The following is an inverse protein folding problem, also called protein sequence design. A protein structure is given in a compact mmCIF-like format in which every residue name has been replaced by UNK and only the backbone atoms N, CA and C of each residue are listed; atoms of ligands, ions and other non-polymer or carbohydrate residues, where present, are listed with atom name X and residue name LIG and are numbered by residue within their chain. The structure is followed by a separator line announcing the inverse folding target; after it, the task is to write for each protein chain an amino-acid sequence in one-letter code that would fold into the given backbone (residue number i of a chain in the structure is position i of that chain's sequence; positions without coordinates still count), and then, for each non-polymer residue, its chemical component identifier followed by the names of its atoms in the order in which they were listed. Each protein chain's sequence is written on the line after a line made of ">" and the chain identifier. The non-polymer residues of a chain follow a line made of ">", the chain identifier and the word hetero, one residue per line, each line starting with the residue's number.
data_IF_540103770863
#
_entry.id   IF_540103770863
#
_cell.length_a   1.000
_cell.length_b   1.000
_cell.length_c   1.000
_cell.angle_alpha   90.00
_cell.angle_beta   90.00
_cell.angle_gamma   90.00
#
_symmetry.space_group_name_H-M   'P 1'
#
loop_
_entity.id
_entity.type
_entity.pdbx_description
1 polymer ?
#
# COMPACT_ATOMS: atom_id res chain seq x y z
N UNK A 1 -6.94 25.79 4.27
CA UNK A 1 -6.54 24.41 3.13
C UNK A 1 -6.12 23.17 4.52
N UNK A 2 -4.98 23.42 5.61
CA UNK A 2 -5.03 22.51 6.63
C UNK A 2 -6.16 21.27 6.90
N UNK A 3 -7.35 22.72 7.44
CA UNK A 3 -8.31 21.98 8.51
C UNK A 3 -9.33 21.16 7.75
N UNK A 4 -9.05 21.07 6.01
CA UNK A 4 -9.80 20.43 5.11
C UNK A 4 -9.21 19.06 4.80
N UNK A 5 -8.21 18.89 5.01
CA UNK A 5 -6.80 17.41 5.27
C UNK A 5 -7.41 16.70 6.21
N UNK A 6 -6.89 17.75 7.44
CA UNK A 6 -7.41 17.17 8.82
C UNK A 6 -8.74 16.59 8.96
N UNK A 7 -10.46 17.12 8.49
CA UNK A 7 -11.70 16.53 8.82
C UNK A 7 -11.62 15.36 7.68
N UNK A 8 -10.79 15.35 6.47
CA UNK A 8 -10.86 14.15 5.79
C UNK A 8 -10.31 12.64 6.85
N UNK A 9 -9.16 13.36 7.29
CA UNK A 9 -8.65 12.31 8.47
C UNK A 9 -9.26 11.76 9.33
N UNK A 10 -10.47 12.43 9.95
CA UNK A 10 -11.56 12.10 11.07
C UNK A 10 -12.68 10.86 10.34
N UNK A 11 -12.67 10.33 9.06
CA UNK A 11 -13.15 9.41 8.78
C UNK A 11 -12.46 7.89 9.19
N UNK A 12 -12.17 7.78 10.12
CA UNK A 12 -10.50 6.77 10.28
C UNK A 12 -11.92 5.66 10.80
N UNK A 13 -12.93 5.82 11.45
CA UNK A 13 -14.00 4.16 11.33
C UNK A 13 -14.13 3.50 10.14
N UNK A 14 -14.17 4.19 8.50
CA UNK A 14 -14.90 3.17 7.62
C UNK A 14 -13.63 2.70 7.30
N UNK A 15 -12.24 2.81 7.59
CA UNK A 15 -11.13 2.57 6.84
C UNK A 15 -10.64 1.22 7.70
N UNK A 16 -10.26 1.47 9.04
CA UNK A 16 -10.20 0.40 10.36
C UNK A 16 -10.91 -0.28 10.30
N UNK A 17 -11.76 -1.40 9.52
CA UNK A 17 -12.78 -2.47 9.08
C UNK A 17 -12.37 -4.07 8.86
N UNK A 18 -12.73 -4.71 9.14
CA UNK A 18 -12.52 -6.11 9.11
C UNK A 18 -11.35 -6.36 8.15
N UNK A 19 -11.40 -6.00 6.51
CA UNK A 19 -10.18 -5.93 5.84
C UNK A 19 -9.40 -5.69 6.18
N UNK A 20 -8.66 -4.10 6.63
CA UNK A 20 -7.86 -3.83 7.64
C UNK A 20 -7.26 -4.90 7.97
N UNK A 21 -8.02 -5.46 9.10
CA UNK A 21 -7.60 -6.62 9.81
C UNK A 21 -7.10 -7.80 8.89
N UNK A 22 -7.80 -8.60 8.17
CA UNK A 22 -7.48 -9.32 7.16
C UNK A 22 -6.33 -8.91 6.79
N UNK A 23 -6.07 -8.14 6.08
CA UNK A 23 -4.53 -7.63 5.17
C UNK A 23 -3.44 -7.26 6.38
N UNK A 24 -3.70 -7.03 7.55
CA UNK A 24 -2.58 -7.06 8.49
C UNK A 24 -2.59 -8.85 8.69
N UNK A 25 -3.18 -9.68 9.02
CA UNK A 25 -3.12 -10.95 8.86
C UNK A 25 -2.31 -11.61 8.25
N UNK A 26 -2.91 -10.98 6.61
CA UNK A 26 -2.07 -11.80 5.53
C UNK A 26 -0.76 -11.77 5.63
N UNK A 27 -0.30 -10.28 6.19
CA UNK A 27 1.30 -9.62 5.58
C UNK A 27 1.91 -10.29 6.49
N UNK A 28 1.50 -10.59 8.02
CA UNK A 28 2.13 -10.99 8.94
C UNK A 28 2.64 -12.75 9.03
N UNK A 29 1.54 -13.37 8.01
CA UNK A 29 1.83 -14.59 7.57
C UNK A 29 2.67 -14.84 6.37
N UNK A 30 2.80 -13.59 5.71
CA UNK A 30 3.69 -13.68 4.17
C UNK A 30 5.14 -14.41 4.62
N UNK A 31 5.04 -15.42 4.01
CA UNK A 31 6.09 -16.14 3.51
C UNK A 31 7.59 -15.54 2.56
N UNK A 32 7.09 -14.72 2.02
CA UNK A 32 7.53 -14.15 0.77
C UNK A 32 8.05 -12.84 1.14
N UNK A 33 8.17 -11.65 0.14
CA UNK A 33 7.89 -10.38 0.24
C UNK A 33 6.64 -9.57 0.01
N UNK A 34 6.54 -8.41 0.40
CA UNK A 34 5.37 -7.69 0.38
C UNK A 34 5.70 -6.16 -0.63
N UNK A 35 5.13 -7.32 -1.86
CA UNK A 35 5.45 -6.03 -3.24
C UNK A 35 4.55 -5.10 -3.42
N UNK A 36 4.71 -3.25 -3.33
CA UNK A 36 3.53 -2.72 -3.37
C UNK A 36 4.14 -2.20 -4.92
N UNK A 37 2.66 -1.70 -5.49
CA UNK A 37 2.28 -1.24 -7.10
C UNK A 37 1.40 -0.50 -6.95
N UNK A 38 1.76 0.71 -8.16
CA UNK A 38 0.49 1.78 -8.49
C UNK A 38 1.28 2.21 -9.42
N UNK A 39 0.36 3.29 -10.16
CA UNK A 39 0.58 4.41 -11.11
C UNK A 39 0.64 5.92 -10.70
N UNK A 40 1.94 6.63 -11.52
CA UNK A 40 1.69 7.98 -11.18
C UNK A 40 1.58 8.53 -9.42
N UNK A 41 0.78 9.14 -9.29
CA UNK A 41 1.04 9.84 -7.76
C UNK A 41 0.69 8.79 -6.42
N UNK A 42 -0.37 7.63 -6.91
CA UNK A 42 -0.64 6.44 -6.24
C UNK A 42 1.02 5.48 -6.11
N UNK A 43 1.62 5.66 -6.82
CA UNK A 43 3.04 5.14 -7.30
C UNK A 43 3.83 5.30 -6.48
N UNK A 44 3.64 6.82 -6.55
CA UNK A 44 5.21 7.31 -5.39
C UNK A 44 4.54 7.14 -4.01
N UNK A 45 2.98 7.35 -3.50
CA UNK A 45 3.03 6.92 -2.49
C UNK A 45 3.31 5.08 -1.84
N UNK A 46 3.16 4.54 -2.91
CA UNK A 46 3.09 2.84 -2.88
C UNK A 46 4.44 2.72 -2.07
N UNK A 47 5.38 3.61 -3.47
CA UNK A 47 7.01 3.57 -3.18
C UNK A 47 7.60 4.24 -1.80
N UNK A 48 7.18 5.16 -1.40
CA UNK A 48 7.00 5.77 0.14
C UNK A 48 6.82 4.76 1.42
N UNK A 49 5.14 3.70 0.71
CA UNK A 49 5.10 2.82 1.77
C UNK A 49 5.72 1.38 1.70
N UNK A 50 6.16 1.40 0.65
CA UNK A 50 7.07 -0.08 0.61
C UNK A 50 8.82 0.26 1.25
N UNK A 51 8.97 1.51 1.15
CA UNK A 51 10.47 1.56 1.89
C UNK A 51 10.19 1.71 3.31
N UNK A 52 8.69 2.29 4.14
CA UNK A 52 8.28 1.71 5.44
C UNK A 52 8.46 0.80 5.96
N UNK A 53 7.47 -0.07 5.07
CA UNK A 53 7.50 -1.65 5.12
C UNK A 53 9.06 -2.36 5.67
N UNK A 54 9.89 -2.08 4.83
CA UNK A 54 11.33 -2.30 4.58
C UNK A 54 12.24 -2.05 5.81
N UNK A 55 11.94 -0.64 6.49
CA UNK A 55 12.39 0.09 7.38
C UNK A 55 11.93 -0.64 8.85
N UNK A 56 10.56 -1.35 8.63
CA UNK A 56 10.46 -1.87 10.03
C UNK A 56 10.46 -3.58 9.79
N UNK A 57 11.08 -4.12 9.16
CA UNK A 57 12.03 -5.29 8.92
C UNK A 57 10.64 -6.42 8.26
N UNK A 58 9.87 -5.42 7.72
CA UNK A 58 9.17 -6.74 6.30
C UNK A 58 10.06 -6.29 5.11
N UNK A 59 10.31 -7.24 4.43
CA UNK A 59 11.07 -7.61 3.13
C UNK A 59 9.92 -7.10 1.86
N UNK A 60 9.95 -5.87 1.22
CA UNK A 60 9.58 -5.43 0.49
C UNK A 60 9.91 -3.98 0.00
N UNK A 61 9.28 -4.44 -1.53
CA UNK A 61 9.66 -3.38 -2.49
C UNK A 61 8.26 -2.72 -3.67
N UNK A 62 8.87 -1.91 -4.30
CA UNK A 62 8.07 -1.27 -5.13
C UNK A 62 8.14 -1.81 -6.73
N UNK A 63 7.33 -1.90 -7.16
CA UNK A 63 6.71 -2.63 -8.65
C UNK A 63 6.60 -1.92 -9.53
N UNK A 64 7.14 -1.11 -10.53
CA UNK A 64 6.19 -0.01 -11.38
C UNK A 64 5.00 -1.46 -12.30
N UNK A 65 4.10 -1.08 -12.55
CA UNK A 65 3.49 -2.02 -13.32
C UNK A 65 3.13 -1.41 -14.84
N UNK A 66 3.65 -0.74 -15.22
CA UNK A 66 4.36 -0.24 -16.61
C UNK A 66 5.87 -0.88 -16.86
N UNK A 67 6.50 -1.07 -15.97
CA UNK A 67 7.92 -1.61 -15.82
C UNK A 67 7.93 -3.38 -16.20
N UNK A 68 6.83 -3.57 -15.35
CA UNK A 68 6.40 -5.06 -15.39
C UNK A 68 6.03 -5.84 -16.52
N UNK A 69 5.36 -5.01 -17.52
CA UNK A 69 5.41 -5.67 -18.71
C UNK A 69 6.43 -5.82 -19.30
N UNK A 70 7.52 -5.54 -18.92
CA UNK A 70 8.67 -5.58 -20.07
C UNK A 70 9.78 -6.61 -19.01
N UNK A 71 9.09 -7.37 -17.85
CA UNK A 71 10.19 -8.77 -17.16
C UNK A 71 9.94 -8.38 -16.18
N UNK A 72 9.87 -7.22 -15.48
CA UNK A 72 9.59 -7.28 -13.92
C UNK A 72 8.72 -8.25 -13.10
N UNK A 73 7.67 -8.33 -13.72
CA UNK A 73 6.63 -9.51 -12.91
C UNK A 73 7.56 -10.97 -12.64
N UNK A 74 8.67 -11.37 -13.50
CA UNK A 74 9.43 -12.39 -12.25
C UNK A 74 9.93 -12.17 -11.49
N UNK A 75 9.83 -11.08 -10.79
CA UNK A 75 10.43 -10.66 -9.42
C UNK A 75 9.16 -10.83 -8.33
N UNK A 76 8.08 -11.37 -8.62
CA UNK A 76 6.68 -12.01 -7.92
C UNK A 76 6.63 -12.87 -8.05
N UNK A 77 6.93 -13.85 -6.53
CA UNK A 77 6.49 -15.23 -6.49
C UNK A 77 5.26 -15.13 -5.88
N UNK A 78 4.97 -16.46 -6.07
CA UNK A 78 3.49 -17.10 -5.24
C UNK A 78 3.36 -17.11 -3.60
N UNK A 79 4.73 -17.18 -2.74
CA UNK A 79 4.87 -16.84 -1.60
C UNK A 79 4.02 -15.39 -0.97
N UNK A 80 4.48 -14.33 -2.23
CA UNK A 80 4.99 -13.11 -1.94
C UNK A 80 3.00 -12.72 -2.17
N UNK A 81 2.91 -11.24 -1.26
CA UNK A 81 1.95 -10.51 -1.11
C UNK A 81 1.90 -9.63 -2.01
N UNK A 82 0.61 -8.65 -3.01
CA UNK A 82 0.71 -7.90 -3.85
C UNK A 82 0.03 -6.92 -3.91
N UNK A 83 0.27 -5.72 -2.93
CA UNK A 83 0.01 -4.36 -2.69
C UNK A 83 -0.58 -3.69 -3.83
N UNK A 84 -1.49 -3.44 -4.17
CA UNK A 84 -2.02 -2.62 -5.22
C UNK A 84 -2.28 -1.72 -5.09
N UNK A 85 -2.35 -0.16 -5.49
CA UNK A 85 -2.75 1.16 -4.86
C UNK A 85 -3.64 1.93 -6.42
N UNK A 86 -4.63 2.35 -6.22
CA UNK A 86 -5.03 3.13 -7.48
C UNK A 86 -6.40 3.68 -6.64
N UNK A 87 -6.36 5.15 -6.88
CA UNK A 87 -7.90 5.71 -6.12
C UNK A 87 -8.87 5.41 -6.83
N UNK A 88 -8.66 5.30 -8.33
CA UNK A 88 -10.04 5.58 -9.00
C UNK A 88 -10.21 3.60 -8.58
N UNK A 89 -9.23 2.35 -8.72
CA UNK A 89 -9.15 1.39 -8.92
C UNK A 89 -9.20 1.07 -10.44
N UNK A 90 -9.27 1.73 -11.69
CA UNK A 90 -10.06 1.55 -13.11
C UNK A 90 -8.25 2.45 -13.80
N UNK A 91 -7.41 1.63 -13.27
CA UNK A 91 -5.94 2.32 -13.73
C UNK A 91 -5.80 1.09 -14.65
N UNK A 92 -6.02 1.46 -16.26
CA UNK A 92 -5.46 0.38 -17.30
C UNK A 92 -4.34 -0.43 -17.37
N UNK A 93 -3.22 0.39 -16.64
CA UNK A 93 -1.61 0.07 -17.00
C UNK A 93 -1.88 -1.14 -15.72
N UNK A 94 -2.72 -1.03 -14.79
CA UNK A 94 -2.46 -2.77 -13.44
C UNK A 94 -3.24 -3.59 -14.07
N UNK A 95 -3.92 -3.57 -15.34
CA UNK A 95 -4.79 -5.26 -15.54
C UNK A 95 -3.68 -5.80 -16.07
N UNK A 96 -2.76 -5.82 -16.34
CA UNK A 96 -1.89 -6.62 -16.78
C UNK A 96 -1.20 -7.52 -15.62
N UNK A 97 -0.78 -6.91 -14.49
CA UNK A 97 -0.16 -7.26 -13.24
C UNK A 97 -1.43 -7.65 -12.66
N UNK A 98 -2.76 -7.58 -12.32
CA UNK A 98 -3.98 -8.48 -12.23
C UNK A 98 -4.24 -9.43 -12.87
N UNK A 99 -3.93 -9.56 -13.97
CA UNK A 99 -4.00 -10.91 -14.73
C UNK A 99 -2.98 -11.86 -14.34
N UNK A 100 -1.76 -11.80 -14.19
CA UNK A 100 -0.49 -12.12 -13.93
C UNK A 100 -0.48 -13.06 -12.30
N UNK A 101 -0.99 -12.14 -11.61
CA UNK A 101 -1.27 -12.32 -10.27
C UNK A 101 -2.32 -13.66 -9.67
N UNK A 102 -3.35 -13.33 -10.43
CA UNK A 102 -4.75 -14.17 -10.78
C UNK A 102 -4.57 -15.47 -11.14
N UNK A 103 -3.83 -15.22 -12.19
CA UNK A 103 -3.47 -16.52 -12.93
C UNK A 103 -1.86 -17.63 -11.71
N UNK A 104 -1.31 -17.35 -11.73
CA UNK A 104 -0.25 -17.47 -10.34
C UNK A 104 -0.79 -17.67 -9.05
N UNK A 105 -2.20 -17.54 -8.60
CA UNK A 105 -1.92 -17.44 -7.40
C UNK A 105 -1.54 -16.58 -6.37
N UNK A 106 -1.22 -15.74 -6.46
CA UNK A 106 -0.37 -14.67 -5.81
C UNK A 106 -1.15 -13.46 -5.38
N UNK A 107 -1.37 -13.62 -3.92
CA UNK A 107 -2.45 -12.98 -2.67
C UNK A 107 -1.96 -11.36 -3.35
N UNK A 108 -3.20 -10.65 -3.45
CA UNK A 108 -3.58 -9.09 -3.92
C UNK A 108 -4.38 -8.41 -2.71
N UNK A 109 -3.81 -7.52 -2.48
CA UNK A 109 -4.77 -6.12 -1.13
C UNK A 109 -4.77 -5.60 -2.57
N UNK A 110 -5.97 -5.29 -2.80
CA UNK A 110 -6.18 -3.71 -3.33
C UNK A 110 -6.82 -2.68 -2.80
N UNK A 111 -5.89 -1.59 -2.70
CA UNK A 111 -6.55 -0.66 -2.26
C UNK A 111 -6.93 0.51 -3.31
N UNK A 112 -8.51 0.65 -3.11
CA UNK A 112 -9.20 2.33 -4.24
C UNK A 112 -10.05 2.50 -3.27
N UNK A 113 -10.81 3.53 -4.12
CA UNK A 113 -11.87 4.58 -3.70
C UNK A 113 -13.71 4.00 -4.00
N UNK A 114 -13.66 3.08 -4.77
CA UNK A 114 -14.88 2.03 -5.75
C UNK A 114 -14.45 1.15 -5.30
N UNK A 115 -15.75 0.06 -4.70
CA UNK A 115 -15.63 -0.75 -4.44
C UNK A 115 -15.53 -1.96 -5.90
N UNK A 116 -16.60 -1.31 -6.84
CA UNK A 116 -17.38 -2.25 -8.00
C UNK A 116 -15.64 -1.62 -9.12
N UNK A 117 -14.81 -1.04 -8.78
CA UNK A 117 -13.49 -1.37 -9.51
C UNK A 117 -12.78 -2.26 -9.87
N UNK A 118 -11.97 -2.22 -11.28
CA UNK A 118 -11.52 -3.50 -11.83
C UNK A 118 -10.30 -4.16 -10.88
N UNK A 119 -9.59 -3.12 -9.93
CA UNK A 119 -8.51 -3.03 -9.34
C UNK A 119 -9.03 -4.63 -7.94
N UNK A 120 -10.27 -3.51 -6.95
CA UNK A 120 -10.75 -4.57 -6.30
C UNK A 120 -11.67 -5.59 -6.28
N UNK A 121 -12.25 -5.57 -7.91
CA UNK A 121 -13.21 -7.15 -8.51
C UNK A 121 -12.08 -8.28 -8.02
N UNK A 122 -10.58 -7.65 -8.75
CA UNK A 122 -9.29 -8.51 -8.30
C UNK A 122 -8.61 -9.03 -7.31
N UNK A 123 -9.10 -7.83 -6.54
CA UNK A 123 -8.70 -8.64 -4.91
C UNK A 123 -8.97 -9.48 -4.51
N UNK A 124 -7.82 -10.13 -3.37
CA UNK A 124 -8.54 -11.18 -1.75
C UNK A 124 -8.99 -10.41 -1.10
N UNK A 125 -8.37 -9.43 -1.08
CA UNK A 125 -9.15 -8.24 -0.05
C UNK A 125 -8.56 -6.94 -0.53
N UNK A 126 -10.06 -6.62 0.07
CA UNK A 126 -10.36 -5.13 -0.64
C UNK A 126 -10.54 -3.71 0.43
N UNK A 127 -9.45 -3.28 0.35
CA UNK A 127 -9.78 -2.01 1.50
C UNK A 127 -9.91 -0.55 0.63
N UNK A 128 -11.40 -0.57 1.24
CA UNK A 128 -12.07 1.16 -0.03
C UNK A 128 -12.07 2.17 1.59
N UNK A 129 -11.20 2.89 -0.11
CA UNK A 129 -10.26 4.32 0.86
C UNK A 129 -12.18 5.05 0.76
N UNK A 130 -12.21 6.07 1.44
CA UNK A 130 -13.25 6.77 1.40
C UNK A 130 -12.98 8.29 0.51
N UNK A 131 -14.91 8.39 -0.13
CA UNK A 131 -14.35 9.34 -1.29
C UNK A 131 -14.14 10.79 -0.76
N UNK A 132 -12.91 11.74 -1.00
CA UNK A 132 -12.84 12.70 -0.26
C UNK A 132 -12.83 13.68 -1.63
N UNK A 133 -13.02 14.71 -1.85
CA UNK A 133 -12.72 15.97 -1.86
C UNK A 133 -11.30 16.38 -2.56
N UNK A 134 -10.32 16.59 -3.13
CA UNK A 134 -8.95 17.20 -3.23
C UNK A 134 -9.19 18.24 -2.47
N UNK A 135 -7.86 18.81 -2.12
CA UNK A 135 -7.72 20.07 -1.21
C UNK A 135 -7.54 21.16 -2.19
N UNK A 136 -7.59 20.80 -3.51
CA UNK A 136 -7.10 22.22 -4.32
C UNK A 136 -7.99 22.86 -4.82
N UNK A 137 -8.06 24.45 -5.28
CA UNK A 137 -9.10 24.79 -5.77
C UNK A 137 -10.31 24.71 -7.17
N UNK A 138 -9.04 23.22 -7.87
CA UNK A 138 -9.98 22.50 -9.29
C UNK A 138 -10.87 21.39 -8.13
N UNK A 139 -10.35 20.96 -7.01
CA UNK A 139 -10.83 19.36 -6.97
C UNK A 139 -9.90 18.15 -7.77
N UNK A 140 -8.71 19.02 -8.65
CA UNK A 140 -8.54 17.73 -8.97
C UNK A 140 -6.74 17.31 -9.08
N UNK A 141 -6.03 17.95 -8.10
CA UNK A 141 -4.69 17.33 -7.87
C UNK A 141 -5.03 16.50 -6.47
N UNK A 142 -4.65 15.49 -7.03
CA UNK A 142 -4.23 14.38 -5.56
C UNK A 142 -3.58 14.85 -4.65
N UNK A 143 -4.21 15.10 -3.92
CA UNK A 143 -3.98 15.35 -2.27
C UNK A 143 -4.28 14.99 -0.67
N UNK A 144 -5.87 15.31 -0.85
CA UNK A 144 -6.42 14.34 0.18
C UNK A 144 -6.64 12.81 -0.15
N UNK A 145 -6.69 12.59 -1.29
CA UNK A 145 -6.31 11.13 -1.44
C UNK A 145 -5.39 10.71 -1.20
N UNK A 146 -4.06 11.44 -1.61
CA UNK A 146 -3.06 10.60 -1.66
C UNK A 146 -2.36 10.78 0.25
N UNK A 147 -2.49 11.30 0.58
CA UNK A 147 -2.83 11.63 1.93
C UNK A 147 -2.93 10.49 3.26
N UNK A 148 -4.25 10.31 2.45
CA UNK A 148 -5.29 9.28 3.46
C UNK A 148 -4.70 7.92 2.80
N UNK A 149 -3.77 7.57 1.89
CA UNK A 149 -3.68 6.36 1.39
C UNK A 149 -2.03 5.88 1.97
N UNK A 150 -1.47 7.36 2.24
CA UNK A 150 -0.15 7.50 2.91
C UNK A 150 -0.83 6.89 4.39
N UNK A 151 -1.36 7.79 5.09
CA UNK A 151 -1.90 7.66 6.19
C UNK A 151 -2.06 5.81 6.51
N UNK A 152 -2.69 5.16 5.35
CA UNK A 152 -3.06 3.62 5.49
C UNK A 152 -2.57 2.84 6.08
N UNK A 153 -1.45 3.68 4.87
CA UNK A 153 0.06 2.32 4.30
C UNK A 153 0.91 2.66 5.81
N UNK A 154 1.16 3.77 6.19
CA UNK A 154 2.14 3.76 7.35
C UNK A 154 1.33 3.27 8.71
N UNK A 155 -0.41 2.82 9.25
CA UNK A 155 -0.46 2.56 9.81
C UNK A 155 -0.71 1.14 9.38
N UNK A 156 -0.57 0.35 8.30
CA UNK A 156 -0.15 -1.42 8.53
C UNK A 156 0.62 -1.55 8.72
N UNK A 157 1.84 -0.67 8.22
CA UNK A 157 3.39 -0.95 8.69
C UNK A 157 3.70 -1.18 10.24
N UNK A 158 3.05 0.23 11.00
CA UNK A 158 3.13 0.19 12.38
C UNK A 158 2.55 -0.80 13.16
N UNK A 159 1.00 -1.51 12.47
CA UNK A 159 0.78 -2.25 13.34
C UNK A 159 1.16 -3.58 12.86
N UNK A 160 1.47 -3.92 11.86
CA UNK A 160 2.41 -5.22 11.28
C UNK A 160 3.87 -5.29 12.24
N UNK A 161 4.50 -4.16 12.47
CA UNK A 161 5.69 -4.16 13.19
C UNK A 161 5.17 -4.57 14.66
N UNK A 162 3.95 -3.83 15.21
CA UNK A 162 4.12 -4.25 17.00
C UNK A 162 3.38 -5.54 16.85
N UNK A 163 2.65 -5.61 16.11
CA UNK A 163 2.39 -7.52 16.39
C UNK A 163 3.66 -8.31 15.26
N UNK A 164 4.36 -7.63 15.24
CA UNK A 164 6.24 -8.72 15.14
C UNK A 164 7.29 -8.43 16.28
N UNK A 165 6.76 -7.48 17.09
CA UNK A 165 7.25 -6.82 18.59
C UNK A 165 8.99 -6.67 18.09
N UNK A 166 8.67 -5.82 16.92
CA UNK A 166 9.57 -5.13 16.09
C UNK A 166 10.58 -4.33 16.67
N UNK A 167 11.89 -4.52 17.57
CA UNK A 167 12.31 -3.60 18.27
C UNK A 167 13.30 -2.36 18.02
N UNK A 168 13.21 -1.46 19.00
CA UNK A 168 14.38 -0.45 18.61
C UNK A 168 15.91 -0.97 18.16
N UNK A 169 16.48 -2.06 18.96
CA UNK A 169 17.48 -2.71 18.13
C UNK A 169 17.54 -3.08 16.93
N UNK A 170 16.60 -3.57 16.52
CA UNK A 170 16.27 -4.52 15.09
C UNK A 170 15.98 -2.93 13.92
N UNK A 171 15.47 -2.43 14.41
CA UNK A 171 15.13 -0.79 13.96
C UNK A 171 16.94 -0.19 13.54
N UNK A 172 17.55 -0.07 14.47
CA UNK A 172 19.38 0.56 14.26
C UNK A 172 19.75 -0.22 13.17
N UNK A 173 19.88 -1.63 13.36
CA UNK A 173 20.37 -2.28 12.45
C UNK A 173 20.17 -2.10 10.71
N UNK A 174 18.50 -1.74 10.40
CA UNK A 174 18.32 -1.10 9.17
C UNK A 174 18.63 0.17 8.58
N UNK A 175 19.75 0.94 10.50
CA UNK A 175 19.33 2.68 9.60
C UNK A 175 21.04 3.10 10.40
N UNK A 176 22.12 2.28 9.77
CA UNK A 176 22.99 2.46 10.00
C UNK A 176 23.57 3.39 10.22
N UNK A 177 23.30 4.52 9.11
CA UNK A 177 23.87 6.02 8.63
C UNK A 177 23.83 6.69 9.49
N UNK A 178 22.35 6.88 10.13
CA UNK A 178 21.41 8.44 10.52
C UNK A 178 21.81 8.15 12.07
N UNK A 179 21.20 10.09 12.35
CA UNK A 179 21.21 10.04 13.81
C UNK A 179 20.00 9.21 14.38
N UNK A 180 19.03 8.32 13.83
CA UNK A 180 18.64 7.22 14.62
C UNK A 180 18.88 6.21 15.11
N UNK A 181 20.08 5.76 14.04
CA UNK A 181 20.91 4.41 14.33
C UNK A 181 22.12 4.44 15.13
N UNK A 182 22.69 5.75 15.81
CA UNK A 182 23.61 6.81 16.45
C UNK A 182 22.79 6.63 17.70
N UNK A 183 21.98 7.20 18.22
CA UNK A 183 21.40 7.27 19.52
C UNK A 183 21.05 6.25 20.39
#
# INVERSE_FOLDING_TARGET
>A
YGKKIFNNHCQKKKIFNKSFIKAVDLILNCKGKVIFAGIGKSGLIAKKISATFSSVGIPSFFCDPAQALHGDMGQIEKKDILIIISYSGNTSELANMLKYSNRYRIKIIGIASKLESILLKASDIKIVLPKVKESDITGMVPTSSTSITLLLGDCLATTVMQQKKFSKEKFKVFHPGGNIGSS
#
